data_IF_002015502383
#
_entry.id   IF_002015502383
#
_cell.length_a   1.000
_cell.length_b   1.000
_cell.length_c   1.000
_cell.angle_alpha   90.00
_cell.angle_beta   90.00
_cell.angle_gamma   90.00
#
_symmetry.space_group_name_H-M   'P 1'
#
loop_
_entity.id
_entity.type
_entity.pdbx_description
1 polymer ?
#
# COMPACT_ATOMS: atom_id res chain seq x y z
N UNK A 1 -5.61 -7.37 7.92
CA UNK A 1 -6.09 -6.03 7.78
C UNK A 1 -5.24 -4.81 8.56
N UNK A 2 -5.44 -3.93 7.66
CA UNK A 2 -4.67 -2.09 7.61
C UNK A 2 -5.36 -1.38 7.85
N UNK A 3 -5.40 -0.37 8.39
CA UNK A 3 -6.77 1.11 8.66
C UNK A 3 -7.02 0.82 10.29
N UNK A 4 -8.04 2.22 9.80
CA UNK A 4 -8.61 2.50 11.51
C UNK A 4 -9.97 1.85 11.21
N UNK A 5 -10.56 1.54 12.08
CA UNK A 5 -12.03 0.74 12.09
C UNK A 5 -12.57 0.78 10.84
N UNK A 6 -13.04 2.39 10.10
CA UNK A 6 -13.92 2.77 8.79
C UNK A 6 -13.64 2.42 8.18
N UNK A 7 -12.00 2.48 7.78
CA UNK A 7 -11.19 2.67 6.70
C UNK A 7 -10.32 2.01 6.85
N UNK A 8 -10.26 0.40 7.34
CA UNK A 8 -9.72 -0.64 7.22
C UNK A 8 -9.58 -1.51 5.87
N UNK A 9 -8.58 -1.95 5.36
CA UNK A 9 -8.23 -2.40 3.49
C UNK A 9 -7.37 -3.98 3.98
N UNK A 10 -7.98 -4.92 3.56
CA UNK A 10 -7.70 -6.50 3.73
C UNK A 10 -6.14 -5.98 2.34
N UNK A 11 -5.09 -6.50 3.18
CA UNK A 11 -3.53 -6.74 1.49
C UNK A 11 -3.97 -8.57 1.86
N UNK A 12 -4.35 -8.93 0.12
CA UNK A 12 -4.00 -10.16 -0.07
C UNK A 12 -2.67 -10.67 -0.50
N UNK A 13 -1.67 -11.33 0.32
CA UNK A 13 -0.22 -12.03 -0.16
C UNK A 13 -0.44 -13.16 0.01
N UNK A 14 0.72 -13.85 -0.83
CA UNK A 14 0.92 -15.17 -0.99
C UNK A 14 1.47 -15.46 0.19
N UNK A 15 2.25 -15.49 1.39
CA UNK A 15 2.44 -15.36 2.59
C UNK A 15 3.42 -14.52 3.21
N UNK A 16 2.92 -14.78 4.66
CA UNK A 16 3.51 -13.87 5.89
C UNK A 16 4.99 -14.23 6.67
N UNK A 17 5.96 -13.75 6.22
CA UNK A 17 7.64 -14.01 6.43
C UNK A 17 7.67 -14.02 7.77
N UNK A 18 7.18 -13.07 8.64
CA UNK A 18 7.52 -12.35 9.83
C UNK A 18 7.46 -11.63 10.28
N UNK A 19 7.83 -11.24 11.29
CA UNK A 19 8.53 -9.53 11.87
C UNK A 19 9.86 -8.86 11.84
N UNK A 20 10.22 -8.84 11.15
CA UNK A 20 12.03 -7.84 11.76
C UNK A 20 12.47 -6.36 11.67
N UNK A 21 13.15 -6.28 12.31
CA UNK A 21 13.42 -4.60 12.22
C UNK A 21 14.32 -4.52 10.89
N UNK A 22 14.19 -3.48 10.34
CA UNK A 22 15.03 -2.91 9.00
C UNK A 22 15.22 -1.69 9.04
N UNK A 23 16.12 -1.38 8.54
CA UNK A 23 16.51 -0.10 7.46
C UNK A 23 15.94 0.45 6.50
N UNK A 24 15.12 1.24 6.15
CA UNK A 24 14.24 1.91 5.39
C UNK A 24 15.30 3.19 4.20
N UNK A 25 15.51 2.42 2.97
CA UNK A 25 16.52 3.28 2.23
C UNK A 25 15.62 4.03 1.56
N UNK A 26 15.63 5.43 1.35
CA UNK A 26 14.61 6.21 1.25
C UNK A 26 14.90 6.26 -0.80
N UNK A 27 14.50 5.85 -1.71
CA UNK A 27 14.25 6.87 -2.89
C UNK A 27 14.41 7.61 -3.58
N UNK A 28 15.36 8.18 -3.34
CA UNK A 28 15.31 10.05 -3.43
C UNK A 28 15.69 10.68 -4.97
N UNK A 29 15.98 9.19 -5.68
CA UNK A 29 15.54 9.71 -7.26
C UNK A 29 14.19 10.61 -8.00
N UNK A 30 13.60 11.12 -7.68
CA UNK A 30 12.67 11.97 -8.11
C UNK A 30 11.93 11.27 -9.51
N UNK A 31 12.70 10.41 -10.37
CA UNK A 31 12.21 10.03 -11.49
C UNK A 31 11.83 8.54 -10.90
N UNK A 32 12.04 8.11 -9.81
CA UNK A 32 11.98 6.65 -9.13
C UNK A 32 11.09 6.95 -8.16
N UNK A 33 10.36 7.90 -7.79
CA UNK A 33 9.52 8.02 -6.87
C UNK A 33 8.23 7.84 -7.26
N UNK A 34 7.83 6.55 -6.45
CA UNK A 34 6.72 5.23 -7.12
C UNK A 34 5.59 5.81 -5.70
N UNK A 35 4.41 5.62 -6.28
CA UNK A 35 3.38 5.72 -5.47
C UNK A 35 3.24 4.42 -4.62
N UNK A 36 2.77 5.02 -3.24
CA UNK A 36 2.86 3.66 -2.42
C UNK A 36 3.79 3.09 -1.96
N UNK A 37 5.01 3.62 -2.17
CA UNK A 37 6.49 3.01 -1.52
C UNK A 37 7.34 3.99 -0.93
N UNK A 38 7.18 3.22 0.11
CA UNK A 38 8.25 4.42 1.33
C UNK A 38 9.99 3.97 1.31
N UNK A 39 10.32 3.20 0.66
CA UNK A 39 11.95 3.13 0.08
C UNK A 39 11.95 1.75 -0.62
N UNK A 40 13.23 1.26 -0.40
CA UNK A 40 13.53 -0.32 -0.32
C UNK A 40 14.89 -0.09 0.84
N UNK A 41 14.82 -1.45 1.31
CA UNK A 41 16.06 -2.31 1.79
C UNK A 41 16.58 -3.22 1.05
N UNK A 42 17.87 -3.79 1.75
CA UNK A 42 18.48 -4.98 1.14
C UNK A 42 18.93 -6.07 2.30
N UNK A 43 18.05 -7.47 2.46
CA UNK A 43 18.33 -8.19 3.25
C UNK A 43 18.95 -8.73 3.36
N UNK A 44 19.64 -9.69 4.51
CA UNK A 44 20.92 -10.30 4.51
C UNK A 44 21.40 -11.26 3.49
N UNK A 45 20.44 -12.03 2.70
CA UNK A 45 20.86 -12.44 1.41
C UNK A 45 21.19 -11.75 0.51
N UNK A 46 21.47 -10.06 0.27
CA UNK A 46 21.51 -9.82 -1.02
C UNK A 46 20.37 -9.06 -1.97
N UNK A 47 19.00 -9.82 -0.93
CA UNK A 47 17.75 -8.97 -2.06
C UNK A 47 17.18 -8.22 -1.77
N UNK A 48 16.82 -7.10 -2.35
CA UNK A 48 16.31 -5.94 -2.32
C UNK A 48 15.12 -5.98 -2.48
N UNK A 49 14.26 -5.47 -1.34
CA UNK A 49 12.31 -5.70 -0.79
C UNK A 49 11.88 -4.12 -1.04
N UNK A 50 10.97 -3.96 -1.36
CA UNK A 50 10.55 -2.73 -1.19
C UNK A 50 9.74 -2.70 0.21
N UNK A 51 9.94 -1.18 0.61
CA UNK A 51 8.89 -0.58 1.53
C UNK A 51 7.40 0.00 1.31
N UNK A 52 6.35 -0.69 2.05
CA UNK A 52 4.98 0.11 1.37
C UNK A 52 5.02 1.23 2.74
N UNK A 53 4.61 2.26 1.75
CA UNK A 53 3.44 3.39 2.74
C UNK A 53 1.93 2.83 2.75
N UNK A 54 1.51 2.01 3.58
CA UNK A 54 0.50 1.10 3.87
C UNK A 54 -0.57 2.58 3.58
N UNK A 55 -0.29 3.92 4.06
CA UNK A 55 -1.34 4.80 4.38
C UNK A 55 -1.39 5.04 3.26
N UNK A 56 -0.39 5.28 2.26
CA UNK A 56 -0.91 5.39 0.68
C UNK A 56 -1.54 4.60 0.21
N UNK A 57 -1.00 3.59 0.08
CA UNK A 57 -2.38 2.37 -0.14
C UNK A 57 -3.70 2.13 -0.42
N UNK A 58 -3.33 2.07 0.92
CA UNK A 58 -4.93 2.65 1.60
C UNK A 58 -6.06 3.55 1.12
N UNK A 59 -5.32 4.82 1.05
CA UNK A 59 -6.03 6.67 0.15
C UNK A 59 -5.88 5.56 -1.25
N UNK A 60 -5.23 5.19 -2.26
CA UNK A 60 -5.30 5.01 -3.31
C UNK A 60 -6.61 3.75 -3.71
N UNK A 61 -6.71 2.84 -2.71
CA UNK A 61 -7.86 1.65 -3.08
C UNK A 61 -8.54 2.31 -2.45
N UNK A 62 -9.17 3.27 -1.77
CA UNK A 62 -10.49 4.15 -1.38
C UNK A 62 -10.90 4.69 -2.69
N UNK A 63 -9.34 5.92 -2.95
CA UNK A 63 -10.69 6.54 -4.67
C UNK A 63 -10.98 5.91 -5.31
N UNK A 64 -10.69 4.12 -5.81
CA UNK A 64 -11.04 3.82 -6.93
C UNK A 64 -12.81 3.09 -6.59
N UNK A 65 -12.82 3.10 -5.10
CA UNK A 65 -14.23 2.44 -4.77
C UNK A 65 -15.10 3.32 -4.59
N UNK A 66 -15.31 4.36 -4.58
CA UNK A 66 -15.99 5.80 -4.21
C UNK A 66 -16.77 6.36 -5.39
N UNK A 67 -16.00 6.21 -6.39
CA UNK A 67 -16.52 6.63 -7.29
C UNK A 67 -17.77 5.23 -8.34
N UNK A 68 -17.61 4.28 -7.78
CA UNK A 68 -18.56 3.10 -8.36
C UNK A 68 -19.56 3.01 -7.63
N UNK A 69 -19.76 3.38 -6.30
CA UNK A 69 -21.04 3.19 -5.13
C UNK A 69 -22.44 4.67 -5.54
N UNK A 70 -21.69 5.58 -6.00
CA UNK A 70 -22.55 6.97 -6.87
C UNK A 70 -23.15 6.32 -8.01
N UNK A 71 -22.39 5.47 -8.62
CA UNK A 71 -23.21 4.92 -10.01
C UNK A 71 -24.00 4.05 -10.16
N UNK A 72 -23.95 2.85 -8.88
CA UNK A 72 -24.69 1.99 -8.47
C UNK A 72 -26.03 2.51 -8.04
N UNK A 73 -25.97 3.57 -7.07
CA UNK A 73 -27.26 4.51 -6.35
C UNK A 73 -27.82 4.92 -7.04
N UNK A 74 -27.65 5.88 -8.20
CA UNK A 74 -28.15 6.86 -9.49
C UNK A 74 -28.83 5.89 -10.02
N UNK A 75 -29.23 5.33 -10.42
CA UNK A 75 -30.06 4.20 -11.10
C UNK A 75 -30.93 3.11 -10.59
N UNK A 76 -32.21 3.55 -9.81
CA UNK A 76 -33.01 3.39 -9.04
C UNK A 76 -34.19 4.20 -9.42
N UNK A 77 -35.06 4.64 -10.59
CA UNK A 77 -36.50 5.29 -10.66
C UNK A 77 -37.14 5.52 -9.07
#
# INVERSE_FOLDING_TARGET
MVGSRENSVALVVDRVTGLREIVVNPLTDPLVRVMGIAGATELGDRRVVLILDVAAVVRFSTFGLTRSRSLILSNNP
#
